data_IF_355551093540
#
_entry.id   IF_355551093540
#
_cell.length_a   1.000
_cell.length_b   1.000
_cell.length_c   1.000
_cell.angle_alpha   90.00
_cell.angle_beta   90.00
_cell.angle_gamma   90.00
#
_symmetry.space_group_name_H-M   'P 1'
#
loop_
_entity.id
_entity.type
_entity.pdbx_description
1 polymer ?
#
# COMPACT_ATOMS: atom_id res chain seq x y z
N UNK A 1 19.40 8.04 17.01
CA UNK A 1 19.02 7.69 15.96
C UNK A 1 18.56 8.80 14.89
N UNK A 2 19.00 9.15 13.68
CA UNK A 2 18.43 10.19 13.21
C UNK A 2 17.33 10.14 12.59
N UNK A 3 16.54 10.26 12.53
CA UNK A 3 15.16 10.62 11.76
C UNK A 3 14.53 11.81 11.79
N UNK A 4 14.59 12.28 10.45
CA UNK A 4 13.45 13.66 10.24
C UNK A 4 12.52 13.45 10.47
N UNK A 5 12.03 15.03 10.90
CA UNK A 5 10.07 14.64 10.88
C UNK A 5 9.64 14.48 9.52
N UNK A 6 9.02 13.56 9.49
CA UNK A 6 8.12 13.13 8.32
C UNK A 6 6.85 14.60 7.54
N UNK A 7 7.41 14.72 6.46
CA UNK A 7 6.47 15.37 5.67
C UNK A 7 5.39 14.87 4.92
N UNK A 8 4.10 15.12 4.86
CA UNK A 8 2.90 14.93 4.53
C UNK A 8 1.76 15.87 3.29
N UNK A 9 1.62 15.35 2.55
CA UNK A 9 1.36 16.25 0.77
C UNK A 9 -0.22 15.19 0.64
N UNK A 10 -1.12 15.84 0.28
CA UNK A 10 -2.38 15.29 -0.43
C UNK A 10 -2.47 15.73 -1.22
N UNK A 11 -3.14 15.27 -2.60
CA UNK A 11 -3.73 15.55 -3.93
C UNK A 11 -4.93 15.06 -4.34
N UNK A 12 -6.02 15.69 -4.63
CA UNK A 12 -7.52 15.60 -5.03
C UNK A 12 -7.48 15.61 -6.56
N UNK A 13 -8.00 14.14 -7.16
CA UNK A 13 -7.72 14.02 -8.83
C UNK A 13 -8.95 14.75 -9.11
N UNK A 14 -10.00 14.68 -8.35
CA UNK A 14 -11.39 15.17 -9.00
C UNK A 14 -11.78 16.68 -8.63
N UNK A 15 -12.28 17.37 -9.46
CA UNK A 15 -12.92 18.76 -9.51
C UNK A 15 -13.83 18.66 -7.98
N UNK A 16 -13.68 19.90 -7.62
CA UNK A 16 -13.94 20.17 -6.09
C UNK A 16 -15.46 20.13 -5.86
N UNK A 17 -15.85 19.10 -6.23
CA UNK A 17 -16.40 18.32 -4.95
C UNK A 17 -16.61 18.48 -3.63
N UNK A 18 -17.97 18.32 -2.79
CA UNK A 18 -17.43 18.79 -1.40
C UNK A 18 -17.19 17.39 -0.78
N UNK A 19 -16.75 16.39 -1.28
CA UNK A 19 -16.55 14.66 -1.14
C UNK A 19 -15.21 14.39 -2.25
N UNK A 20 -14.19 14.11 -1.92
CA UNK A 20 -12.69 13.97 -2.68
C UNK A 20 -12.13 12.48 -2.36
N UNK A 21 -12.58 11.51 -3.51
CA UNK A 21 -13.00 10.51 -3.08
C UNK A 21 -11.73 9.28 -4.09
N UNK A 22 -10.84 10.21 -4.73
CA UNK A 22 -9.65 9.97 -5.87
C UNK A 22 -8.53 10.68 -5.73
N UNK A 23 -7.48 9.99 -5.61
CA UNK A 23 -6.30 11.14 -5.13
C UNK A 23 -5.02 9.95 -4.46
N UNK A 24 -3.81 10.92 -4.13
CA UNK A 24 -2.76 10.41 -3.46
C UNK A 24 -2.62 10.94 -2.06
N UNK A 25 -2.47 10.15 -1.08
CA UNK A 25 -1.48 10.66 -0.07
C UNK A 25 0.12 10.16 0.00
N UNK A 26 0.68 10.98 0.55
CA UNK A 26 2.10 10.81 0.53
C UNK A 26 2.70 11.48 1.97
N UNK A 27 3.92 10.52 2.19
CA UNK A 27 4.29 10.67 3.26
C UNK A 27 6.01 10.63 3.26
N UNK A 28 6.62 11.43 3.68
CA UNK A 28 7.51 11.48 3.42
C UNK A 28 9.12 11.53 4.18
N UNK A 29 9.91 10.81 4.84
CA UNK A 29 11.14 11.55 5.61
C UNK A 29 12.32 10.88 5.07
N UNK A 30 13.40 11.72 5.71
CA UNK A 30 14.66 10.94 5.94
C UNK A 30 15.01 10.16 6.90
N UNK A 31 15.53 9.10 6.66
CA UNK A 31 16.06 7.78 7.72
C UNK A 31 17.42 7.89 7.56
N UNK A 32 18.26 8.42 8.93
CA UNK A 32 20.03 8.72 7.90
C UNK A 32 20.22 9.63 7.00
N UNK A 33 21.08 9.21 6.30
CA UNK A 33 21.22 10.26 4.45
C UNK A 33 20.34 9.10 3.63
N UNK A 34 19.28 8.89 4.05
CA UNK A 34 18.25 8.50 2.78
C UNK A 34 16.90 8.85 2.66
N UNK A 35 16.53 8.93 2.09
CA UNK A 35 15.17 9.26 1.68
C UNK A 35 14.34 8.82 1.10
N UNK A 36 13.06 8.70 1.69
CA UNK A 36 12.18 7.78 1.52
C UNK A 36 10.58 8.56 1.58
N UNK A 37 10.10 8.12 0.15
CA UNK A 37 8.88 8.48 -0.39
C UNK A 37 7.77 7.43 0.11
N UNK A 38 6.32 7.66 0.60
CA UNK A 38 5.32 6.98 0.46
C UNK A 38 4.78 7.18 -0.22
N UNK A 39 3.68 7.00 -1.30
CA UNK A 39 2.55 6.94 -1.89
C UNK A 39 1.23 6.19 -1.64
N UNK A 40 0.32 6.44 -0.98
CA UNK A 40 -1.16 5.67 -1.11
C UNK A 40 -2.19 6.24 -1.96
N UNK A 41 -2.35 5.65 -3.22
CA UNK A 41 -3.34 6.28 -4.00
C UNK A 41 -4.65 5.53 -4.46
N UNK A 42 -5.78 6.21 -4.51
CA UNK A 42 -6.63 5.24 -5.11
C UNK A 42 -6.97 6.18 -6.22
N UNK A 43 -6.90 5.37 -7.53
CA UNK A 43 -7.36 6.17 -8.93
C UNK A 43 -8.63 5.56 -9.54
N UNK A 44 -8.79 6.59 -10.91
CA UNK A 44 -9.96 6.34 -11.19
C UNK A 44 -10.33 5.02 -11.50
N UNK A 45 -11.77 3.90 -11.71
CA UNK A 45 -12.40 3.13 -11.06
C UNK A 45 -12.93 2.77 -13.08
N UNK A 46 -13.53 1.43 -12.94
CA UNK A 46 -13.93 1.06 -14.09
C UNK A 46 -12.86 0.66 -15.42
N UNK A 47 -13.50 -0.58 -15.97
CA UNK A 47 -12.24 -1.17 -16.70
C UNK A 47 -12.23 -0.10 -17.94
N UNK A 48 -12.58 0.37 -18.40
CA UNK A 48 -11.95 1.62 -19.96
C UNK A 48 -11.88 2.71 -19.39
N UNK A 49 -11.64 2.74 -18.44
CA UNK A 49 -11.02 4.36 -17.64
C UNK A 49 -8.66 3.97 -17.65
N UNK A 50 -9.07 3.56 -18.50
CA UNK A 50 -6.98 3.04 -18.57
C UNK A 50 -6.67 4.77 -18.60
N UNK A 51 -7.14 5.30 -19.50
CA UNK A 51 -6.47 6.62 -19.84
C UNK A 51 -6.16 7.88 -18.75
N UNK A 52 -7.22 7.81 -18.04
CA UNK A 52 -7.81 8.13 -16.41
C UNK A 52 -7.11 8.13 -15.51
N UNK A 53 -6.53 6.57 -15.79
CA UNK A 53 -5.60 6.40 -14.73
C UNK A 53 -4.51 7.11 -15.09
N UNK A 54 -3.97 6.62 -15.89
CA UNK A 54 -2.73 7.75 -16.56
C UNK A 54 -2.30 8.91 -16.09
N UNK A 55 -3.67 9.54 -16.48
CA UNK A 55 -3.64 10.78 -16.53
C UNK A 55 -3.70 11.41 -14.64
N UNK A 56 -4.59 10.57 -13.66
CA UNK A 56 -4.33 10.40 -12.47
C UNK A 56 -3.15 9.98 -11.91
N UNK A 57 -2.40 9.44 -12.39
CA UNK A 57 -0.68 8.89 -12.06
C UNK A 57 0.55 9.96 -12.38
N UNK A 58 0.12 10.51 -13.88
CA UNK A 58 0.72 11.91 -13.85
C UNK A 58 0.21 13.62 -13.06
N UNK A 59 -0.64 13.52 -12.93
CA UNK A 59 -1.27 14.33 -12.09
C UNK A 59 -0.72 14.41 -10.32
N UNK A 60 -1.16 13.02 -9.90
CA UNK A 60 -0.03 13.09 -8.73
C UNK A 60 1.34 13.62 -8.60
N UNK A 61 1.94 12.57 -9.62
CA UNK A 61 3.68 12.85 -10.23
C UNK A 61 4.01 14.61 -9.53
N UNK A 62 3.16 15.21 -10.51
CA UNK A 62 3.65 16.75 -10.73
C UNK A 62 3.06 17.68 -9.34
N UNK A 63 1.88 17.30 -8.69
CA UNK A 63 1.20 17.77 -7.75
C UNK A 63 1.41 17.52 -6.50
N UNK A 64 2.33 16.19 -6.15
CA UNK A 64 2.19 16.36 -4.61
C UNK A 64 3.55 17.66 -4.37
N UNK A 65 3.10 18.67 -3.56
CA UNK A 65 4.00 19.55 -2.94
C UNK A 65 4.90 19.54 -1.88
N UNK A 66 5.94 18.63 -2.47
CA UNK A 66 7.42 17.83 -1.45
C UNK A 66 8.84 19.01 -1.83
N UNK A 67 9.77 18.61 -1.51
CA UNK A 67 10.09 18.82 0.07
C UNK A 67 9.27 20.50 0.29
N UNK A 68 8.82 20.39 1.36
CA UNK A 68 8.03 21.65 1.78
C UNK A 68 9.80 22.71 2.63
N UNK A 69 10.41 21.64 3.59
CA UNK A 69 11.04 22.25 4.84
C UNK A 69 12.63 22.01 3.86
N UNK A 70 13.05 20.55 3.11
CA UNK A 70 14.12 21.25 2.49
C UNK A 70 14.15 21.65 1.15
N UNK A 71 15.42 22.45 1.54
CA UNK A 71 15.66 23.54 0.36
C UNK A 71 16.54 22.42 -1.03
N UNK A 72 15.69 21.10 -1.98
CA UNK A 72 16.07 20.88 -2.79
C UNK A 72 15.92 21.66 -3.84
N UNK A 73 17.30 22.20 -4.14
CA UNK A 73 17.19 23.40 -5.34
C UNK A 73 16.58 22.86 -6.72
N UNK A 74 16.60 21.72 -6.63
CA UNK A 74 16.30 21.11 -8.07
C UNK A 74 14.70 21.12 -8.12
N UNK A 75 14.19 21.51 -6.84
CA UNK A 75 12.49 21.29 -7.16
C UNK A 75 11.60 22.03 -8.23
N UNK A 76 12.41 23.02 -8.63
CA UNK A 76 11.55 24.18 -9.62
C UNK A 76 11.65 23.14 -11.18
N UNK A 77 12.38 22.28 -10.95
CA UNK A 77 12.82 21.72 -12.97
C UNK A 77 12.47 20.08 -13.30
N UNK A 78 12.02 19.25 -11.73
CA UNK A 78 11.65 18.36 -12.44
C UNK A 78 10.26 18.24 -12.81
N UNK A 79 9.23 17.44 -13.39
CA UNK A 79 8.08 17.05 -13.78
C UNK A 79 7.37 15.84 -13.11
N UNK A 80 8.53 15.25 -12.27
CA UNK A 80 8.49 13.51 -10.98
C UNK A 80 9.02 13.98 -10.40
N UNK A 81 8.18 14.22 -9.03
CA UNK A 81 8.56 14.52 -7.51
C UNK A 81 9.59 12.93 -7.60
N UNK A 82 8.84 11.85 -7.71
CA UNK A 82 9.75 10.38 -7.26
C UNK A 82 10.89 10.16 -7.73
N UNK A 83 11.48 10.74 -8.56
CA UNK A 83 13.08 10.76 -9.06
C UNK A 83 13.47 11.42 -8.10
N UNK A 84 13.21 12.42 -7.16
CA UNK A 84 14.42 12.83 -6.08
C UNK A 84 14.36 12.14 -4.86
N UNK A 85 13.45 11.02 -4.73
CA UNK A 85 14.23 10.27 -3.86
C UNK A 85 14.78 9.07 -3.85
N UNK A 86 15.26 8.52 -2.35
CA UNK A 86 16.38 7.48 -2.85
C UNK A 86 15.94 6.03 -3.02
N UNK A 87 14.44 6.07 -2.60
CA UNK A 87 13.78 4.96 -2.68
C UNK A 87 12.06 5.81 -2.82
N UNK A 88 11.28 5.15 -3.43
CA UNK A 88 9.96 5.30 -3.76
C UNK A 88 8.97 4.09 -3.71
N UNK A 89 7.73 4.02 -2.60
CA UNK A 89 6.61 3.20 -1.97
C UNK A 89 5.66 3.55 -3.04
N UNK A 90 5.62 3.02 -3.87
CA UNK A 90 3.89 3.60 -4.81
C UNK A 90 2.88 2.36 -4.43
N UNK A 91 1.72 2.80 -3.80
CA UNK A 91 0.72 1.57 -3.36
C UNK A 91 -0.48 2.15 -3.41
N UNK A 92 -1.82 0.78 -2.95
CA UNK A 92 -2.61 1.46 -3.06
C UNK A 92 -3.89 0.64 -3.95
N UNK A 93 -5.28 1.57 -4.59
CA UNK A 93 -6.11 0.45 -5.06
C UNK A 93 -5.66 1.31 -6.62
N UNK A 94 -4.87 0.67 -7.23
CA UNK A 94 -4.76 1.37 -8.35
C UNK A 94 -5.43 1.01 -9.21
N UNK A 95 -6.64 0.53 -9.49
CA UNK A 95 -8.06 0.21 -9.90
C UNK A 95 -7.94 -0.47 -11.44
N UNK A 96 -6.14 -0.69 -11.78
CA UNK A 96 -6.25 -1.49 -13.14
C UNK A 96 -6.47 -3.06 -13.18
N UNK A 97 -7.13 -3.26 -14.47
CA UNK A 97 -8.40 -4.39 -14.74
C UNK A 97 -7.48 -5.51 -15.81
N UNK A 98 -7.78 -6.38 -15.68
CA UNK A 98 -7.85 -7.35 -16.80
C UNK A 98 -8.30 -7.51 -18.11
N UNK A 99 -7.86 -6.96 -19.26
CA UNK A 99 -8.18 -6.76 -20.42
C UNK A 99 -8.33 -8.23 -21.32
N UNK A 100 -9.65 -8.89 -20.17
CA UNK A 100 -10.12 -9.97 -21.07
C UNK A 100 -11.79 -9.96 -20.80
N UNK A 101 -12.44 -10.77 -21.78
CA UNK A 101 -14.03 -10.67 -21.23
C UNK A 101 -14.10 -11.41 -19.39
N UNK A 102 -15.27 -11.50 -19.10
CA UNK A 102 -15.32 -11.89 -17.23
C UNK A 102 -15.19 -13.29 -17.62
N UNK A 103 -15.72 -14.12 -18.43
CA UNK A 103 -15.53 -15.51 -18.54
C UNK A 103 -14.38 -16.10 -18.63
N UNK A 104 -13.59 -15.66 -19.21
CA UNK A 104 -12.40 -16.04 -20.12
C UNK A 104 -11.14 -16.06 -18.69
N UNK A 105 -11.83 -15.15 -17.84
CA UNK A 105 -10.87 -14.28 -16.67
C UNK A 105 -10.93 -15.62 -15.43
N UNK A 106 -12.50 -15.77 -15.29
CA UNK A 106 -12.91 -16.88 -14.22
C UNK A 106 -12.38 -18.79 -14.61
N UNK A 107 -12.29 -18.23 -15.99
CA UNK A 107 -11.80 -19.92 -16.06
C UNK A 107 -10.07 -19.84 -15.66
N UNK A 108 -9.39 -18.68 -15.90
CA UNK A 108 -8.18 -18.98 -15.38
C UNK A 108 -7.91 -18.95 -13.93
N UNK A 109 -8.63 -17.90 -13.54
CA UNK A 109 -8.46 -17.52 -12.15
C UNK A 109 -9.67 -18.38 -10.92
N UNK A 110 -10.22 -19.34 -11.35
CA UNK A 110 -11.10 -20.08 -10.75
C UNK A 110 -10.65 -21.38 -10.67
N UNK A 111 -10.86 -22.26 -9.96
CA UNK A 111 -10.76 -24.01 -9.45
C UNK A 111 -11.80 -24.18 -8.53
N UNK A 112 -12.51 -24.85 -8.97
CA UNK A 112 -13.95 -25.53 -8.39
C UNK A 112 -14.99 -24.45 -7.66
N UNK A 113 -15.14 -23.32 -8.36
CA UNK A 113 -15.48 -22.48 -7.31
C UNK A 113 -14.41 -21.35 -6.58
N UNK A 114 -12.91 -21.89 -6.72
CA UNK A 114 -12.33 -21.00 -5.59
C UNK A 114 -11.48 -19.64 -6.11
N UNK A 115 -10.82 -18.88 -6.05
CA UNK A 115 -9.93 -18.40 -5.97
C UNK A 115 -8.64 -18.84 -6.27
N UNK A 116 -7.98 -18.57 -7.52
CA UNK A 116 -6.64 -19.05 -7.62
C UNK A 116 -5.38 -18.23 -8.57
N UNK A 117 -4.32 -18.21 -8.12
CA UNK A 117 -3.57 -17.37 -8.82
C UNK A 117 -3.24 -18.54 -10.28
N UNK A 118 -3.05 -17.44 -11.43
CA UNK A 118 -2.82 -17.76 -13.05
C UNK A 118 -1.44 -17.07 -13.29
N UNK A 119 -0.57 -17.62 -13.54
CA UNK A 119 0.41 -16.67 -14.26
C UNK A 119 0.20 -16.11 -15.46
N UNK A 120 -0.60 -17.06 -16.64
CA UNK A 120 -1.14 -16.66 -17.77
C UNK A 120 -2.09 -15.01 -17.90
N UNK A 121 -3.07 -14.61 -16.78
CA UNK A 121 -3.37 -14.12 -16.50
C UNK A 121 -2.93 -12.55 -16.75
N UNK A 122 -1.75 -12.40 -16.20
CA UNK A 122 -0.73 -11.33 -15.66
C UNK A 122 -0.11 -10.80 -17.53
N UNK A 123 -0.33 -11.86 -18.64
CA UNK A 123 -0.40 -11.08 -19.97
C UNK A 123 -1.20 -10.08 -20.35
N UNK A 124 -2.45 -10.10 -19.46
CA UNK A 124 -3.80 -9.18 -19.93
C UNK A 124 -3.94 -8.03 -19.09
N UNK A 125 -2.59 -8.16 -17.71
CA UNK A 125 -2.69 -6.98 -16.62
C UNK A 125 -2.25 -5.73 -17.45
N UNK A 126 -3.52 -4.53 -17.39
CA UNK A 126 -3.67 -3.10 -18.03
C UNK A 126 -2.35 -2.64 -17.03
N UNK A 127 -1.82 -2.47 -15.97
CA UNK A 127 -0.45 -1.95 -15.27
C UNK A 127 1.00 -2.71 -15.65
N UNK A 128 0.66 -3.98 -15.95
CA UNK A 128 2.31 -4.29 -16.28
C UNK A 128 2.27 -4.05 -18.10
N UNK A 129 1.10 -4.09 -18.61
CA UNK A 129 1.80 -3.67 -20.14
C UNK A 129 2.27 -2.28 -19.72
N UNK A 130 1.64 -1.26 -19.08
CA UNK A 130 1.88 0.24 -19.51
C UNK A 130 2.92 0.75 -18.07
N UNK A 131 3.27 -0.33 -17.60
CA UNK A 131 5.13 -0.29 -16.74
C UNK A 131 6.14 -0.48 -17.97
N UNK A 132 5.30 -1.72 -18.37
CA UNK A 132 6.27 -2.20 -19.85
C UNK A 132 6.67 -1.01 -21.09
N UNK A 133 5.23 -0.71 -21.29
CA UNK A 133 5.55 0.30 -22.39
C UNK A 133 6.40 1.85 -21.91
N UNK A 134 6.05 1.84 -20.69
CA UNK A 134 6.25 2.96 -20.23
C UNK A 134 5.98 4.51 -19.96
N UNK A 135 4.35 3.65 -20.30
CA UNK A 135 3.24 4.71 -20.82
C UNK A 135 2.70 5.05 -18.92
N UNK A 136 3.08 4.72 -17.82
CA UNK A 136 2.70 4.70 -16.39
C UNK A 136 3.29 4.14 -15.93
N UNK A 137 3.79 5.04 -14.73
CA UNK A 137 4.72 4.54 -13.60
C UNK A 137 6.73 4.20 -14.23
N UNK A 138 6.83 5.09 -15.05
CA UNK A 138 8.08 4.71 -15.42
C UNK A 138 9.27 4.76 -14.34
N UNK A 139 9.83 4.05 -14.71
CA UNK A 139 10.79 3.65 -13.74
C UNK A 139 10.58 3.20 -12.58
N UNK A 140 9.68 2.91 -12.22
CA UNK A 140 9.00 1.78 -11.23
C UNK A 140 9.04 -0.24 -11.40
N UNK A 141 9.45 -0.87 -10.57
CA UNK A 141 8.97 -1.94 -10.46
C UNK A 141 8.23 -2.12 -9.89
N UNK A 142 7.52 -3.71 -9.84
CA UNK A 142 6.45 -4.47 -9.18
C UNK A 142 7.52 -5.82 -8.68
N UNK A 143 6.73 -6.44 -7.89
CA UNK A 143 7.33 -7.39 -7.41
C UNK A 143 6.19 -8.78 -8.08
N UNK A 144 6.82 -10.49 -8.18
CA UNK A 144 6.59 -11.42 -8.66
C UNK A 144 5.27 -11.21 -7.89
N UNK A 145 3.78 -11.20 -8.74
CA UNK A 145 2.63 -11.54 -8.20
C UNK A 145 2.25 -13.18 -8.33
N UNK A 146 1.92 -13.75 -7.40
CA UNK A 146 1.75 -15.20 -7.41
C UNK A 146 0.53 -15.89 -6.28
N UNK A 147 -0.39 -14.71 -5.92
CA UNK A 147 -1.73 -14.87 -5.30
C UNK A 147 -2.91 -14.39 -6.34
N UNK A 148 -4.28 -14.95 -6.04
CA UNK A 148 -5.00 -14.54 -6.94
C UNK A 148 -5.45 -13.06 -7.06
N UNK A 149 -6.51 -12.63 -8.15
CA UNK A 149 -6.75 -11.07 -7.94
C UNK A 149 -7.38 -10.57 -6.40
N UNK A 150 -7.01 -9.41 -6.71
CA UNK A 150 -7.71 -9.02 -5.03
C UNK A 150 -9.01 -8.16 -5.13
N UNK A 151 -9.54 -8.70 -6.63
CA UNK A 151 -10.91 -7.74 -6.39
C UNK A 151 -11.77 -8.54 -7.57
N UNK A 152 -13.09 -8.60 -7.46
CA UNK A 152 -13.97 -8.08 -6.68
C UNK A 152 -14.38 -9.35 -6.17
N UNK A 153 -14.78 -9.42 -4.71
CA UNK A 153 -15.34 -10.18 -3.82
C UNK A 153 -17.00 -9.65 -3.36
N UNK A 154 -17.71 -10.71 -2.75
CA UNK A 154 -18.68 -10.75 -2.10
C UNK A 154 -18.23 -10.42 -0.68
N UNK A 155 -18.23 -9.36 0.12
CA UNK A 155 -18.07 -8.89 1.28
C UNK A 155 -18.77 -10.04 2.02
N UNK A 156 -17.50 -10.34 3.43
CA UNK A 156 -18.36 -11.28 4.02
C UNK A 156 -17.63 -12.93 3.29
N UNK A 157 -16.95 -13.34 2.52
CA UNK A 157 -16.94 -14.41 1.48
C UNK A 157 -15.47 -14.62 0.87
N UNK A 158 -15.07 -15.81 0.21
CA UNK A 158 -14.46 -15.90 -0.87
C UNK A 158 -14.46 -15.71 -1.85
N UNK A 159 -15.57 -15.16 -2.46
CA UNK A 159 -16.86 -15.80 -3.54
C UNK A 159 -16.29 -14.21 -4.67
N UNK A 160 -16.24 -14.48 -5.81
CA UNK A 160 -15.97 -13.53 -6.79
C UNK A 160 -17.61 -12.91 -6.79
N UNK A 161 -17.31 -11.75 -7.37
CA UNK A 161 -19.09 -10.76 -7.68
C UNK A 161 -20.22 -11.61 -8.08
N UNK A 162 -21.05 -11.56 -7.04
CA UNK A 162 -22.13 -12.31 -7.32
C UNK A 162 -23.58 -10.85 -7.88
N UNK A 163 -23.33 -9.57 -7.60
CA UNK A 163 -24.54 -9.00 -7.70
C UNK A 163 -24.73 -8.60 -9.25
N UNK A 164 -25.53 -7.77 -9.94
CA UNK A 164 -26.00 -7.82 -11.10
C UNK A 164 -24.74 -6.66 -12.12
N UNK A 165 -23.85 -6.08 -11.70
CA UNK A 165 -22.20 -5.55 -11.91
C UNK A 165 -21.39 -6.57 -11.99
N UNK A 166 -21.61 -7.80 -12.11
CA UNK A 166 -20.96 -8.49 -12.55
C UNK A 166 -19.31 -8.26 -12.64
N UNK A 167 -19.06 -7.97 -11.74
CA UNK A 167 -17.07 -7.53 -12.22
C UNK A 167 -16.21 -8.26 -12.38
N UNK A 168 -15.36 -7.90 -13.56
CA UNK A 168 -14.16 -9.08 -13.39
C UNK A 168 -13.07 -9.10 -12.62
N UNK A 169 -13.29 -10.59 -12.27
CA UNK A 169 -11.70 -10.19 -11.58
C UNK A 169 -9.96 -9.32 -11.87
N UNK A 170 -9.67 -9.28 -10.69
CA UNK A 170 -8.40 -7.93 -11.41
C UNK A 170 -7.39 -7.80 -10.19
N UNK A 171 -6.57 -7.50 -10.45
CA UNK A 171 -5.18 -7.01 -9.22
C UNK A 171 -5.61 -5.45 -9.35
N UNK A 172 -6.20 -5.22 -8.60
CA UNK A 172 -6.58 -3.67 -8.58
C UNK A 172 -5.83 -3.05 -7.50
N UNK A 173 -5.51 -4.01 -6.13
CA UNK A 173 -4.39 -3.43 -4.92
C UNK A 173 -3.23 -3.76 -5.47
N UNK A 174 -2.30 -2.87 -5.67
CA UNK A 174 -0.60 -2.89 -6.22
C UNK A 174 0.23 -2.42 -5.14
N UNK A 175 1.83 -2.75 -5.48
CA UNK A 175 3.15 -1.94 -4.56
C UNK A 175 4.16 -2.39 -5.33
N UNK A 176 3.93 -1.21 -6.02
CA UNK A 176 5.29 -0.89 -6.79
C UNK A 176 6.37 0.12 -6.07
N UNK A 177 7.31 0.17 -6.61
CA UNK A 177 8.84 0.59 -5.73
C UNK A 177 9.89 0.89 -6.66
N UNK A 178 10.05 2.41 -6.42
CA UNK A 178 11.38 2.81 -7.63
C UNK A 178 12.90 3.14 -6.42
N UNK A 179 13.92 2.94 -6.83
CA UNK A 179 15.21 3.65 -6.95
C UNK A 179 16.17 3.80 -7.26
N UNK A 180 16.84 5.14 -6.92
CA UNK A 180 17.77 5.68 -7.71
C UNK A 180 18.73 4.79 -8.74
N UNK A 181 19.66 5.02 -9.32
CA UNK A 181 20.28 3.85 -10.22
C UNK A 181 21.24 3.53 -9.36
N UNK A 182 22.06 4.19 -8.37
CA UNK A 182 23.12 3.66 -7.19
C UNK A 182 22.58 2.79 -6.30
N UNK A 183 20.97 2.07 -6.38
CA UNK A 183 20.89 1.53 -5.30
C UNK A 183 20.15 0.69 -5.64
N UNK A 184 19.31 -0.21 -4.35
CA UNK A 184 18.51 -1.66 -5.29
C UNK A 184 17.75 -1.52 -3.93
N UNK A 185 16.36 -2.27 -4.42
CA UNK A 185 15.43 -2.13 -3.38
C UNK A 185 14.87 -4.54 -3.62
N UNK A 186 15.14 -4.95 -2.54
CA UNK A 186 14.93 -6.35 -2.60
C UNK A 186 13.71 -6.43 -2.28
N UNK A 187 12.94 -7.28 -2.95
CA UNK A 187 11.83 -7.79 -2.51
C UNK A 187 11.81 -8.81 -2.19
N UNK A 188 11.49 -9.32 -0.35
CA UNK A 188 11.40 -10.33 0.01
C UNK A 188 10.25 -11.39 -0.33
N UNK A 189 8.68 -10.69 0.05
CA UNK A 189 8.00 -11.42 -0.25
C UNK A 189 6.42 -10.10 -0.51
N UNK A 190 5.63 -10.64 -1.36
CA UNK A 190 4.92 -9.95 -2.33
C UNK A 190 3.53 -11.00 -2.43
N UNK A 191 2.29 -10.25 -1.03
CA UNK A 191 1.56 -11.33 -1.41
C UNK A 191 -0.07 -10.42 -0.85
N UNK A 192 -1.56 -11.52 -0.86
CA UNK A 192 -2.78 -10.65 -0.42
C UNK A 192 -2.96 -11.47 0.48
N UNK A 193 -3.75 -10.69 1.64
CA UNK A 193 -4.60 -11.87 2.69
C UNK A 193 -6.21 -12.07 2.18
N UNK A 194 -5.98 -13.42 1.16
CA UNK A 194 -7.45 -13.84 1.42
C UNK A 194 -8.30 -14.14 2.81
N UNK A 195 -7.50 -14.56 3.52
CA UNK A 195 -8.67 -15.05 4.83
C UNK A 195 -9.58 -13.76 5.19
N UNK A 196 -8.94 -12.56 4.74
CA UNK A 196 -9.30 -11.49 5.09
C UNK A 196 -10.69 -10.82 4.26
N UNK A 197 -11.79 -11.43 4.95
CA UNK A 197 -13.44 -10.84 4.26
C UNK A 197 -14.14 -9.78 4.15
N UNK A 198 -13.76 -9.24 5.18
CA UNK A 198 -14.81 -8.10 5.80
C UNK A 198 -14.50 -7.19 4.46
N UNK A 199 -13.82 -6.62 3.55
CA UNK A 199 -14.21 -6.42 2.12
C UNK A 199 -14.40 -6.82 0.77
N UNK A 200 -15.08 -6.17 -0.49
CA UNK A 200 -15.09 -6.77 -1.78
C UNK A 200 -13.47 -6.91 -1.87
N UNK A 201 -12.41 -6.24 -1.62
CA UNK A 201 -10.79 -6.42 -1.76
C UNK A 201 -10.50 -7.05 -0.65
N UNK A 202 -9.11 -7.89 -1.18
CA UNK A 202 -7.99 -8.70 -0.40
C UNK A 202 -6.85 -7.96 -0.13
N UNK A 203 -6.77 -7.44 1.40
CA UNK A 203 -5.56 -7.03 1.61
C UNK A 203 -3.77 -7.26 1.16
N UNK A 204 -3.00 -6.37 0.19
CA UNK A 204 -1.62 -7.15 -0.13
C UNK A 204 -0.86 -6.01 0.80
N UNK A 205 0.02 -7.01 0.78
CA UNK A 205 1.39 -6.93 1.51
C UNK A 205 2.56 -6.78 1.27
N UNK A 206 3.56 -6.44 1.04
CA UNK A 206 5.15 -6.47 0.55
C UNK A 206 6.12 -6.09 1.55
N UNK A 207 6.82 -7.14 1.54
CA UNK A 207 8.13 -7.01 2.48
C UNK A 207 9.85 -6.79 1.81
N UNK A 208 9.99 -5.84 1.67
CA UNK A 208 11.47 -4.95 0.85
C UNK A 208 12.58 -5.03 2.20
N UNK A 209 13.81 -5.31 1.33
CA UNK A 209 14.99 -4.84 1.87
C UNK A 209 15.62 -3.49 0.79
N UNK A 210 15.99 -2.59 2.28
CA UNK A 210 16.74 -1.37 1.40
C UNK A 210 17.82 -0.96 1.98
N UNK A 211 18.97 -0.49 1.47
CA UNK A 211 20.26 0.09 2.25
C UNK A 211 20.09 1.51 2.01
N UNK A 212 20.57 1.66 3.92
CA UNK A 212 20.41 2.93 4.64
C UNK A 212 21.91 3.79 4.75
N UNK A 213 21.82 4.38 4.67
CA UNK A 213 23.20 5.21 4.65
C UNK A 213 23.28 6.29 5.61
N UNK A 214 24.57 6.22 6.19
CA UNK A 214 24.61 7.33 7.63
C UNK A 214 24.66 8.96 6.55
N UNK A 215 23.90 9.60 7.65
CA UNK A 215 23.98 10.98 7.09
C UNK A 215 25.28 11.52 7.47
N UNK A 216 25.42 12.16 6.47
CA UNK A 216 26.70 13.12 5.96
C UNK A 216 26.25 14.21 5.59
N UNK A 217 27.15 15.31 5.46
CA UNK A 217 26.68 16.99 4.89
C UNK A 217 27.50 16.82 3.76
N UNK A 218 28.36 15.67 3.05
CA UNK A 218 28.97 15.62 2.39
C UNK A 218 27.71 14.96 1.03
N UNK A 219 26.75 14.24 1.69
CA UNK A 219 25.66 13.31 0.89
C UNK A 219 24.58 13.67 1.04
N UNK A 220 24.44 14.85 1.68
CA UNK A 220 22.43 16.23 1.64
C UNK A 220 23.29 17.05 0.83
N UNK A 221 22.28 17.88 -0.08
CA UNK A 221 22.69 19.01 -0.99
C UNK A 221 21.76 19.95 -0.14
N UNK A 222 22.23 19.95 1.20
CA UNK A 222 22.16 21.10 2.10
C UNK A 222 22.58 20.68 3.65
N UNK A 223 23.00 21.59 4.59
CA UNK A 223 23.21 21.45 6.03
C UNK A 223 22.40 20.16 6.50
N UNK A 224 22.92 19.05 7.51
CA UNK A 224 22.22 18.49 8.58
C UNK A 224 21.46 18.79 9.63
N UNK A 225 22.20 20.10 9.74
CA UNK A 225 21.94 21.09 11.29
C UNK A 225 20.74 21.80 11.06
N UNK A 226 20.48 21.62 9.27
CA UNK A 226 19.01 22.38 9.11
C UNK A 226 17.53 21.42 8.83
N UNK A 227 17.77 20.26 9.36
CA UNK A 227 17.21 19.01 8.89
C UNK A 227 15.90 18.78 10.16
N UNK A 228 14.45 18.89 10.36
CA UNK A 228 14.11 18.91 11.30
C UNK A 228 14.16 17.47 11.75
N UNK A 229 14.32 17.22 12.93
CA UNK A 229 14.35 15.46 13.74
C UNK A 229 13.30 15.70 14.33
N UNK A 230 12.64 14.13 13.99
CA UNK A 230 11.44 13.80 14.89
C UNK A 230 12.11 13.83 16.38
N UNK A 231 13.34 13.67 16.92
CA UNK A 231 13.36 13.21 18.52
C UNK A 231 12.93 12.79 18.89
N UNK A 232 12.26 11.47 18.73
CA UNK A 232 11.48 10.81 19.55
C UNK A 232 10.30 10.86 19.82
N UNK A 233 9.33 11.83 18.41
CA UNK A 233 8.14 12.45 18.48
C UNK A 233 7.43 11.52 17.76
N UNK A 234 6.38 10.39 18.50
CA UNK A 234 5.15 9.80 18.21
C UNK A 234 4.62 9.84 18.68
N UNK A 235 2.88 9.38 17.96
CA UNK A 235 1.50 9.42 18.44
C UNK A 235 1.40 8.45 19.84
N UNK A 236 1.85 9.10 21.00
CA UNK A 236 1.73 8.79 22.27
C UNK A 236 0.36 8.55 22.61
N UNK A 237 -0.85 8.81 22.18
CA UNK A 237 -1.66 8.67 22.63
C UNK A 237 -2.60 7.08 22.30
N UNK A 238 -1.84 6.80 20.81
CA UNK A 238 -1.99 5.82 20.18
C UNK A 238 -1.04 4.30 20.66
N UNK A 239 0.16 4.85 21.10
CA UNK A 239 0.67 3.78 21.54
C UNK A 239 -0.01 3.54 23.10
N UNK A 240 -0.05 4.70 23.70
CA UNK A 240 -0.99 3.98 25.18
C UNK A 240 -2.29 2.90 24.98
N UNK A 241 -3.19 3.60 24.27
CA UNK A 241 -4.22 2.61 23.68
C UNK A 241 -3.82 1.44 23.00
N UNK A 242 -2.82 1.02 22.70
CA UNK A 242 -2.16 0.23 22.34
C UNK A 242 -1.57 -1.04 23.04
N UNK A 243 -1.33 -0.32 24.03
CA UNK A 243 -0.43 -1.43 25.53
C UNK A 243 -1.96 -2.00 26.25
N UNK A 244 -2.66 -0.66 26.35
CA UNK A 244 -4.48 -1.27 27.32
C UNK A 244 -4.93 -1.95 26.17
N UNK A 245 -5.09 -2.23 24.97
CA UNK A 245 -6.22 -3.45 24.10
C UNK A 245 -5.38 -4.42 24.63
N UNK A 246 -3.81 -4.52 24.82
CA UNK A 246 -3.19 -5.74 24.53
C UNK A 246 -3.18 -6.23 25.75
N UNK A 247 -3.43 -5.64 26.94
CA UNK A 247 -2.95 -5.80 28.27
C UNK A 247 -4.39 -6.60 28.63
N UNK A 248 -5.63 -5.75 28.39
CA UNK A 248 -7.00 -6.48 28.51
C UNK A 248 -6.73 -7.73 27.75
N UNK A 249 -6.56 -8.13 26.07
CA UNK A 249 -6.94 -8.87 25.43
C UNK A 249 -5.76 -10.44 26.47
N UNK A 250 -4.76 -10.17 27.12
CA UNK A 250 -3.96 -10.98 27.49
C UNK A 250 -4.96 -11.56 28.84
N UNK A 251 -5.72 -10.53 29.68
CA UNK A 251 -6.07 -10.73 30.94
C UNK A 251 -7.50 -11.89 30.26
N UNK A 252 -8.28 -11.26 29.65
CA UNK A 252 -9.19 -12.07 28.80
C UNK A 252 -8.97 -13.32 28.46
N UNK A 253 -7.65 -13.21 27.89
CA UNK A 253 -7.16 -14.83 27.24
C UNK A 253 -6.96 -15.72 29.01
N UNK A 254 -6.56 -15.15 30.07
CA UNK A 254 -5.81 -16.22 30.99
C UNK A 254 -6.96 -16.64 31.66
N UNK A 255 -8.37 -15.67 31.81
CA UNK A 255 -9.49 -16.28 32.56
C UNK A 255 -10.11 -17.29 31.20
N UNK A 256 -10.48 -17.05 29.99
CA UNK A 256 -10.70 -18.39 29.01
C UNK A 256 -9.49 -19.79 29.39
N UNK A 257 -8.76 -19.36 30.15
CA UNK A 257 -7.62 -21.15 30.23
C UNK A 257 -8.13 -21.30 31.28
N UNK A 258 -8.60 -20.55 32.68
CA UNK A 258 -8.44 -21.00 33.99
C UNK A 258 -9.83 -22.38 33.80
N UNK A 259 -9.22 -23.55 34.09
CA UNK A 259 -10.69 -24.10 34.36
C UNK A 259 -11.60 -23.76 35.05
N UNK A 260 -12.54 -24.12 34.64
CA UNK A 260 -13.84 -23.74 35.67
C UNK A 260 -14.23 -24.86 36.94
N UNK A 261 -13.95 -24.01 38.11
CA UNK A 261 -14.55 -24.05 39.35
C UNK A 261 -15.60 -25.11 39.62
N UNK A 262 -15.35 -26.44 39.00
CA UNK A 262 -16.65 -26.87 39.36
C UNK A 262 -16.84 -27.10 40.50
N UNK A 263 -17.91 -26.49 40.65
CA UNK A 263 -19.05 -26.23 42.18
C UNK A 263 -18.90 -27.53 43.10
N UNK A 264 -18.32 -27.88 43.59
CA UNK A 264 -17.91 -29.11 44.40
C UNK A 264 -19.44 -28.93 45.66
N UNK A 265 -20.62 -29.87 45.24
CA UNK A 265 -21.70 -29.84 45.42
C UNK A 265 -21.19 -30.67 46.94
N UNK A 266 -20.68 -29.80 48.49
CA UNK A 266 -20.57 -30.58 49.32
C UNK A 266 -21.96 -30.82 50.15
N UNK A 267 -22.23 -32.36 49.90
CA UNK A 267 -23.18 -32.61 50.51
C UNK A 267 -22.65 -32.99 52.09
N UNK A 268 -23.37 -32.43 53.04
CA UNK A 268 -23.42 -32.41 54.48
C UNK A 268 -23.99 -33.91 54.54
N UNK A 269 -23.80 -34.62 55.18
CA UNK A 269 -24.51 -35.74 55.76
C UNK A 269 -24.41 -35.91 57.21
N UNK A 270 -25.41 -35.55 58.22
CA UNK A 270 -25.63 -35.70 59.67
C UNK A 270 -25.73 -34.51 60.36
#
# INVERSE_FOLDING_TARGET
MMVAEPETSSFSIRQPTTIKTKGGICIMLYFFGTSLLFINSHLSAHHDNVQDRISDYKRICRGLDFPKILPIKSHRYTSDITSMFDYVFWFGDLNFRISQPRDAVLEQVSTNGQPRFSQAILKHDQLLSLITEGSAFKGFSEAPIHFPPTYKYDPGTGNWDSSDKQRTPAYTDRILYRCKTSRTVKSLAYDSLTYVKTSDHKPVWGLFTVTIRPGSEANVSYSLFSIPLSAGLFQRDIYLAALERRATALEIKKRKTMPSKSKSLVCSIQ
#
